data_IF_955209768845
#
_entry.id   IF_955209768845
#
_cell.length_a   1.000
_cell.length_b   1.000
_cell.length_c   1.000
_cell.angle_alpha   90.00
_cell.angle_beta   90.00
_cell.angle_gamma   90.00
#
_symmetry.space_group_name_H-M   'P 1'
#
loop_
_entity.id
_entity.type
_entity.pdbx_description
1 polymer ?
#
# COMPACT_ATOMS: atom_id res chain seq x y z
N UNK A 1 -2.47 -4.94 -19.39
CA UNK A 1 -2.25 -4.72 -18.46
C UNK A 1 -2.13 -2.59 -17.74
N UNK A 2 -3.78 -2.58 -16.89
CA UNK A 2 -4.05 -1.59 -17.33
C UNK A 2 -3.28 -0.33 -16.21
N UNK A 3 -3.17 0.68 -16.28
CA UNK A 3 -2.36 1.75 -15.41
C UNK A 3 -3.25 1.69 -14.08
N UNK A 4 -3.32 1.42 -13.29
CA UNK A 4 -4.16 1.67 -11.55
C UNK A 4 -3.88 2.69 -11.29
N UNK A 5 -4.58 3.78 -11.88
CA UNK A 5 -5.13 5.16 -11.18
C UNK A 5 -4.89 4.96 -9.95
N UNK A 6 -3.51 6.21 -9.84
CA UNK A 6 -3.06 6.22 -7.91
C UNK A 6 -4.08 6.70 -7.40
N UNK A 7 -5.26 5.73 -7.20
CA UNK A 7 -6.22 6.43 -6.05
C UNK A 7 -6.00 7.34 -4.88
N UNK A 8 -5.60 7.14 -3.87
CA UNK A 8 -5.11 7.41 -2.94
C UNK A 8 -4.19 9.09 -3.50
N UNK A 9 -3.48 9.05 -4.28
CA UNK A 9 -2.96 10.76 -4.67
C UNK A 9 -4.19 11.46 -4.85
N UNK A 10 -5.08 10.60 -6.20
CA UNK A 10 -5.97 11.30 -6.77
C UNK A 10 -7.36 11.62 -5.55
N UNK A 11 -7.82 11.05 -4.56
CA UNK A 11 -8.59 11.36 -3.48
C UNK A 11 -7.99 12.28 -2.78
N UNK A 12 -6.52 12.58 -2.26
CA UNK A 12 -5.99 14.25 -1.73
C UNK A 12 -6.11 14.97 -2.74
N UNK A 13 -6.18 14.98 -3.69
CA UNK A 13 -5.92 15.99 -4.84
C UNK A 13 -7.66 16.34 -5.25
N UNK A 14 -8.69 15.25 -5.02
CA UNK A 14 -9.99 15.63 -4.68
C UNK A 14 -10.17 16.08 -3.47
N UNK A 15 -10.04 16.27 -2.43
CA UNK A 15 -10.32 16.56 -1.07
C UNK A 15 -10.11 17.54 -0.72
N UNK A 16 -8.98 17.74 -0.74
CA UNK A 16 -8.24 18.83 -0.67
C UNK A 16 -6.94 19.76 -1.33
N UNK A 17 -6.95 19.59 -2.19
CA UNK A 17 -6.57 20.12 -3.59
C UNK A 17 -4.89 19.72 -3.86
N UNK A 18 -4.44 20.07 -5.11
CA UNK A 18 -2.99 19.72 -5.64
C UNK A 18 -1.75 19.88 -4.31
N UNK A 19 -1.73 21.01 -4.35
CA UNK A 19 -0.74 21.74 -3.25
C UNK A 19 -0.67 20.70 -1.71
N UNK A 20 -1.99 20.51 -1.17
CA UNK A 20 -1.67 19.76 0.42
C UNK A 20 -1.23 18.17 -0.39
N UNK A 21 -2.25 17.66 -1.45
CA UNK A 21 -1.51 16.09 -1.96
C UNK A 21 0.08 16.38 -2.38
N UNK A 22 0.23 17.02 -2.92
CA UNK A 22 1.81 16.76 -2.79
C UNK A 22 2.64 17.01 -2.38
N UNK A 23 2.28 18.26 -1.34
CA UNK A 23 2.85 18.33 0.61
C UNK A 23 3.17 16.71 1.29
N UNK A 24 1.51 16.44 1.51
CA UNK A 24 1.92 14.68 2.20
C UNK A 24 2.53 13.98 1.38
N UNK A 25 2.82 13.63 0.22
CA UNK A 25 3.51 13.08 -0.80
C UNK A 25 4.51 13.07 -0.50
N UNK A 26 5.35 14.19 -0.42
CA UNK A 26 6.30 14.65 -0.33
C UNK A 26 6.88 14.30 1.38
N UNK A 27 6.22 14.38 2.69
CA UNK A 27 6.24 13.67 3.56
C UNK A 27 6.77 12.57 3.92
N UNK A 28 5.79 11.88 2.93
CA UNK A 28 5.90 10.27 3.03
C UNK A 28 7.16 9.91 2.66
N UNK A 29 7.41 10.64 1.51
CA UNK A 29 9.07 9.97 0.93
C UNK A 29 10.23 10.33 1.45
N UNK A 30 9.83 11.72 2.57
CA UNK A 30 11.06 11.70 3.18
C UNK A 30 11.35 11.11 4.09
N UNK A 31 10.15 10.43 5.11
CA UNK A 31 10.48 9.61 6.33
C UNK A 31 10.24 8.47 5.76
N UNK A 32 10.19 7.96 4.72
CA UNK A 32 10.56 6.41 4.50
C UNK A 32 11.09 5.82 2.93
N UNK A 33 12.23 5.73 3.44
CA UNK A 33 12.71 5.21 2.41
C UNK A 33 12.90 3.68 1.95
N UNK A 34 12.05 3.08 0.93
CA UNK A 34 12.25 1.98 0.69
C UNK A 34 13.09 1.33 -0.35
N UNK A 35 14.40 1.81 -0.29
CA UNK A 35 15.55 1.12 -0.68
C UNK A 35 16.38 0.88 0.45
N UNK A 36 16.38 1.27 1.64
CA UNK A 36 17.01 1.53 3.17
C UNK A 36 16.19 0.29 3.98
N UNK A 37 16.91 -0.42 4.98
CA UNK A 37 16.72 -1.20 5.16
C UNK A 37 15.26 -1.06 6.11
N UNK A 38 15.29 -0.15 6.94
CA UNK A 38 13.90 0.36 7.95
C UNK A 38 13.03 0.36 7.44
N UNK A 39 13.12 1.52 5.94
CA UNK A 39 11.72 1.39 4.98
C UNK A 39 10.72 0.50 4.85
N UNK A 40 12.13 -1.18 4.27
CA UNK A 40 11.69 -2.38 3.50
C UNK A 40 11.30 -3.37 5.08
N UNK A 41 11.75 -3.29 6.10
CA UNK A 41 10.94 -3.79 6.98
C UNK A 41 10.05 -2.95 7.49
N UNK A 42 9.50 -1.68 7.16
CA UNK A 42 8.25 -1.41 7.47
C UNK A 42 7.28 -1.74 6.62
N UNK A 43 7.44 -1.64 5.26
CA UNK A 43 7.10 -2.05 4.33
C UNK A 43 6.56 -3.04 3.62
N UNK A 44 7.46 -4.18 4.48
CA UNK A 44 7.03 -5.82 4.67
C UNK A 44 5.93 -5.81 5.93
N UNK A 45 6.01 -5.01 6.78
CA UNK A 45 5.13 -5.46 8.18
C UNK A 45 3.93 -5.07 7.46
N UNK A 46 3.98 -4.10 7.21
CA UNK A 46 1.85 -2.91 6.44
C UNK A 46 1.63 -4.04 5.88
N UNK A 47 2.13 -4.71 4.65
CA UNK A 47 1.72 -5.57 3.76
C UNK A 47 1.26 -6.49 4.41
N UNK A 48 1.98 -7.29 5.54
CA UNK A 48 1.47 -8.24 6.13
C UNK A 48 0.30 -7.73 6.65
N UNK A 49 0.25 -6.88 7.53
CA UNK A 49 -0.57 -6.22 8.48
C UNK A 49 -1.64 -5.75 8.08
N UNK A 50 -2.02 -5.17 6.61
CA UNK A 50 -2.73 -5.15 5.64
C UNK A 50 -3.72 -6.03 4.80
N UNK A 51 -3.12 -7.00 4.97
CA UNK A 51 -2.96 -8.28 4.29
C UNK A 51 -3.06 -8.60 2.38
N UNK A 52 -2.11 -7.38 2.32
CA UNK A 52 -1.90 -6.88 1.28
C UNK A 52 -2.08 -7.30 -0.06
N UNK A 53 -1.49 -8.77 0.50
CA UNK A 53 -0.93 -10.24 -0.60
C UNK A 53 -1.86 -11.36 -0.55
N UNK A 54 -3.16 -10.95 0.22
CA UNK A 54 -4.15 -11.86 0.07
C UNK A 54 -5.32 -11.45 -0.43
N UNK A 55 -6.33 -12.82 -1.09
CA UNK A 55 -7.25 -12.27 -1.23
C UNK A 55 -8.19 -11.35 -0.62
N UNK A 56 -8.72 -10.12 -0.59
CA UNK A 56 -10.00 -9.55 -0.08
C UNK A 56 -11.46 -10.08 0.12
N UNK A 57 -11.51 -10.67 -0.73
CA UNK A 57 -13.04 -11.88 -0.72
C UNK A 57 -13.49 -12.69 0.31
N UNK A 58 -14.25 -12.20 1.32
CA UNK A 58 -15.12 -13.52 1.83
C UNK A 58 -16.17 -13.76 1.54
N UNK A 59 -17.08 -14.59 2.48
CA UNK A 59 -17.96 -15.22 3.11
C UNK A 59 -19.11 -14.11 3.18
N UNK A 60 -18.71 -13.57 3.97
CA UNK A 60 -19.66 -12.20 5.04
C UNK A 60 -19.42 -10.49 3.73
N UNK A 61 -19.83 -10.15 3.51
CA UNK A 61 -19.75 -8.80 2.88
C UNK A 61 -19.32 -7.89 3.70
N UNK A 62 -19.60 -7.63 4.93
CA UNK A 62 -18.50 -6.80 5.72
C UNK A 62 -17.53 -6.75 5.70
N UNK A 63 -17.05 -8.28 5.85
CA UNK A 63 -15.62 -9.19 5.98
C UNK A 63 -14.85 -8.16 4.93
N UNK A 64 -15.90 -8.28 3.81
CA UNK A 64 -14.94 -8.37 2.17
C UNK A 64 -14.78 -6.71 2.35
N UNK A 65 -15.73 -6.00 2.65
CA UNK A 65 -15.04 -4.46 3.00
C UNK A 65 -14.31 -3.93 3.88
N UNK A 66 -14.42 -4.88 4.90
CA UNK A 66 -13.26 -4.27 6.10
C UNK A 66 -11.79 -5.05 5.22
N UNK A 67 -11.59 -6.48 4.58
CA UNK A 67 -10.50 -6.72 4.00
C UNK A 67 -9.87 -5.39 2.87
N UNK A 68 -10.73 -5.56 1.89
CA UNK A 68 -10.40 -4.11 1.39
C UNK A 68 -9.87 -3.16 1.55
N UNK A 69 -10.77 -2.56 2.68
CA UNK A 69 -10.30 -1.20 3.29
C UNK A 69 -8.84 -1.03 3.94
N UNK A 70 -8.44 -2.37 4.81
CA UNK A 70 -7.15 -2.55 4.95
C UNK A 70 -5.91 -2.82 4.14
N UNK A 71 -6.37 -2.93 2.68
CA UNK A 71 -5.49 -3.43 1.86
C UNK A 71 -5.26 -1.75 1.03
N UNK A 72 -6.66 -0.99 0.70
CA UNK A 72 -6.22 0.28 0.35
C UNK A 72 -5.40 1.11 1.45
N UNK A 73 -5.21 0.94 2.48
CA UNK A 73 -4.18 1.72 3.63
C UNK A 73 -2.77 1.40 3.09
N UNK A 74 -2.66 0.32 2.64
CA UNK A 74 -0.64 -0.24 2.07
C UNK A 74 -1.30 0.34 0.46
N UNK A 75 -1.58 0.57 0.15
CA UNK A 75 -1.60 0.96 -1.50
C UNK A 75 -1.67 2.54 -1.47
N UNK A 76 -2.41 3.16 -0.74
CA UNK A 76 -2.40 4.31 -0.53
C UNK A 76 -0.80 4.99 -0.07
N UNK A 77 -0.35 4.23 0.80
CA UNK A 77 1.10 4.22 1.48
C UNK A 77 2.00 4.20 -0.13
N UNK A 78 2.00 3.18 -0.79
CA UNK A 78 2.65 2.72 -1.87
C UNK A 78 2.84 4.12 -2.81
N UNK A 79 1.24 4.14 -3.14
CA UNK A 79 1.38 5.60 -4.11
C UNK A 79 2.12 6.45 -3.57
N UNK A 80 1.86 6.99 -2.34
CA UNK A 80 2.14 8.03 -2.11
C UNK A 80 3.88 8.21 -2.08
N UNK A 81 4.17 7.09 -1.47
CA UNK A 81 5.92 6.60 -1.98
C UNK A 81 6.30 7.02 -3.75
N UNK A 82 5.57 6.84 -4.43
CA UNK A 82 5.35 6.24 -6.11
C UNK A 82 5.69 4.98 -6.14
N UNK A 83 5.33 4.09 -5.26
CA UNK A 83 5.62 2.71 -5.75
C UNK A 83 4.55 1.91 -6.16
N UNK A 84 4.86 0.92 -6.27
CA UNK A 84 4.03 -0.32 -6.97
C UNK A 84 4.16 -1.46 -6.34
N UNK A 85 2.83 -2.71 -6.32
CA UNK A 85 3.54 -3.91 -5.62
C UNK A 85 4.54 -4.67 -6.49
N UNK A 86 4.69 -4.32 -7.55
CA UNK A 86 5.64 -5.07 -8.48
C UNK A 86 7.35 -4.78 -7.74
N UNK A 87 6.80 -3.73 -7.46
CA UNK A 87 8.24 -3.42 -6.66
C UNK A 87 9.09 -3.80 -5.74
N UNK A 88 8.09 -4.77 -5.05
CA UNK A 88 8.33 -5.65 -3.71
C UNK A 88 7.89 -7.25 -4.12
N UNK A 89 8.63 -8.04 -5.17
CA UNK A 89 8.81 -8.95 -5.92
C UNK A 89 9.39 -9.81 -4.23
N UNK A 90 10.19 -9.87 -3.73
CA UNK A 90 10.57 -11.15 -2.61
C UNK A 90 9.83 -10.55 -1.23
N UNK A 91 9.21 -9.68 -1.25
CA UNK A 91 8.06 -9.75 -0.04
C UNK A 91 7.04 -10.49 -0.44
N UNK A 92 6.27 -10.52 -1.05
CA UNK A 92 4.97 -11.62 -1.91
C UNK A 92 5.42 -12.73 -2.05
N UNK A 93 7.02 -13.49 -2.06
CA UNK A 93 7.51 -14.68 -2.25
C UNK A 93 8.08 -15.08 -0.70
N UNK A 94 7.74 -14.31 0.35
CA UNK A 94 8.48 -14.58 1.55
C UNK A 94 7.48 -15.46 2.61
N UNK A 95 5.74 -14.91 2.15
CA UNK A 95 5.33 -15.75 2.71
C UNK A 95 4.85 -17.39 3.01
N UNK A 96 5.18 -17.79 1.69
CA UNK A 96 4.51 -19.04 0.70
C UNK A 96 5.90 -20.00 1.68
N UNK A 97 6.85 -19.47 2.73
CA UNK A 97 7.64 -20.40 3.39
C UNK A 97 7.25 -20.40 4.95
N UNK A 98 6.76 -19.58 5.13
CA UNK A 98 6.53 -20.06 6.74
C UNK A 98 4.96 -20.64 7.03
N UNK A 99 4.31 -20.85 6.18
CA UNK A 99 3.50 -21.97 6.85
C UNK A 99 3.50 -23.04 6.34
N UNK A 100 4.69 -23.57 6.41
CA UNK A 100 4.65 -24.75 6.06
C UNK A 100 5.75 -25.92 7.13
#
# INVERSE_FOLDING_TARGET
MAARIKSGVQWLVNAFGRRRAQSVARAYRSQIDPQGENGRLILADLMRYCGANRSAMAADPYQTAFNAGQQDVFFHILEMLDLSPSDFPSMLMEQNHVDS
#
